data_IF_953103455972
#
_entry.id   IF_953103455972
#
_cell.length_a   1.000
_cell.length_b   1.000
_cell.length_c   1.000
_cell.angle_alpha   90.00
_cell.angle_beta   90.00
_cell.angle_gamma   90.00
#
_symmetry.space_group_name_H-M   'P 1'
#
loop_
_entity.id
_entity.type
_entity.pdbx_description
1 polymer ?
#
# COMPACT_ATOMS: atom_id res chain seq x y z
N UNK A 1 -4.22 6.72 12.90
CA UNK A 1 -3.43 7.11 11.50
C UNK A 1 -3.31 6.39 10.88
N UNK A 2 -3.13 6.24 9.25
CA UNK A 2 -3.03 5.47 8.56
C UNK A 2 -1.98 4.13 8.75
N UNK A 3 -1.27 4.39 9.57
CA UNK A 3 -0.01 3.77 9.87
C UNK A 3 -0.46 2.56 11.10
N UNK A 4 -1.11 2.90 11.73
CA UNK A 4 -1.97 2.17 12.93
C UNK A 4 -3.09 1.53 12.48
N UNK A 5 -3.76 1.71 11.46
CA UNK A 5 -5.05 1.52 11.25
C UNK A 5 -4.69 0.46 9.86
N UNK A 6 -3.35 0.41 9.08
CA UNK A 6 -2.53 -0.69 8.45
C UNK A 6 -2.25 -1.83 8.70
N UNK A 7 -1.67 -1.37 10.10
CA UNK A 7 -1.44 -2.41 10.82
C UNK A 7 -2.49 -3.49 11.76
N UNK A 8 -3.10 -3.21 11.60
CA UNK A 8 -4.34 -4.05 12.10
C UNK A 8 -4.85 -5.02 11.18
N UNK A 9 -4.33 -4.77 10.01
CA UNK A 9 -4.99 -5.06 9.01
C UNK A 9 -4.28 -6.36 8.76
N UNK A 10 -3.05 -6.46 9.24
CA UNK A 10 -2.13 -8.17 9.09
C UNK A 10 -2.74 -8.75 10.08
N UNK A 11 -2.48 -10.17 8.98
CA UNK A 11 -3.06 -11.27 9.07
C UNK A 11 -4.59 -11.81 8.86
N UNK A 12 -5.30 -10.99 7.77
CA UNK A 12 -6.27 -11.02 7.10
C UNK A 12 -6.01 -11.64 5.91
N UNK A 13 -6.95 -12.44 5.01
CA UNK A 13 -6.40 -12.79 3.83
C UNK A 13 -6.86 -11.74 2.78
N UNK A 14 -5.58 -12.54 1.74
CA UNK A 14 -5.70 -11.67 0.09
C UNK A 14 -6.60 -12.61 -0.48
N UNK A 15 -7.67 -11.61 -0.91
CA UNK A 15 -8.84 -12.14 -1.99
C UNK A 15 -8.80 -10.76 -3.05
N UNK A 16 -8.93 -11.66 -4.22
CA UNK A 16 -8.90 -10.90 -5.41
C UNK A 16 -9.83 -9.97 -5.53
N UNK A 17 -10.29 -8.87 -5.79
CA UNK A 17 -10.82 -7.78 -5.90
C UNK A 17 -11.37 -7.14 -4.04
N UNK A 18 -10.96 -8.30 -3.16
CA UNK A 18 -11.61 -7.63 -1.94
C UNK A 18 -10.85 -6.07 -1.38
N UNK A 19 -11.89 -5.41 -0.92
CA UNK A 19 -12.09 -4.11 -0.58
C UNK A 19 -11.67 -4.20 1.06
N UNK A 20 -11.96 -5.40 2.01
CA UNK A 20 -12.38 -5.38 3.36
C UNK A 20 -13.76 -5.27 3.74
N UNK A 21 -14.00 -5.62 5.56
CA UNK A 21 -12.54 -4.96 6.35
C UNK A 21 -12.57 -6.39 6.18
N UNK A 22 -12.87 -7.59 6.13
CA UNK A 22 -11.94 -9.13 5.94
C UNK A 22 -11.14 -9.87 5.28
N UNK A 23 -11.26 -8.84 4.38
CA UNK A 23 -9.97 -9.56 3.09
C UNK A 23 -10.01 -8.41 2.67
N UNK A 24 -8.77 -8.51 1.48
CA UNK A 24 -7.70 -7.59 0.89
C UNK A 24 -7.10 -7.65 -0.35
N UNK A 25 -7.26 -7.36 -1.54
CA UNK A 25 -6.11 -7.08 -2.30
C UNK A 25 -5.42 -6.07 -2.31
N UNK A 26 -4.06 -6.18 -2.93
CA UNK A 26 -3.19 -4.64 -2.75
C UNK A 26 -3.90 -3.67 -2.38
N UNK A 27 -4.13 -3.09 -3.78
CA UNK A 27 -4.89 -1.66 -3.92
C UNK A 27 -6.27 -1.77 -2.56
N UNK A 28 -7.46 -2.77 -2.56
CA UNK A 28 -8.04 -2.16 -1.85
C UNK A 28 -7.78 -1.91 -0.33
N UNK A 29 -6.51 -2.75 -0.29
CA UNK A 29 -6.27 -2.62 1.75
C UNK A 29 -5.82 -0.99 1.12
N UNK A 30 -5.48 -0.68 0.36
CA UNK A 30 -4.85 0.76 0.27
C UNK A 30 -6.14 1.54 0.50
N UNK A 31 -6.76 1.38 -0.39
CA UNK A 31 -8.07 2.06 -0.36
C UNK A 31 -9.19 2.22 1.27
N UNK A 32 -8.89 1.27 1.65
CA UNK A 32 -9.77 0.83 2.72
C UNK A 32 -8.76 1.83 3.70
N UNK A 33 -7.98 1.68 3.87
CA UNK A 33 -7.21 2.18 4.91
C UNK A 33 -7.05 3.59 5.10
N UNK A 34 -6.69 4.83 3.74
CA UNK A 34 -7.30 5.68 3.30
C UNK A 34 -8.21 6.43 3.64
N UNK A 35 -9.11 5.93 3.42
CA UNK A 35 -10.73 6.14 3.45
C UNK A 35 -11.40 6.04 4.98
N UNK A 36 -11.09 5.11 5.92
CA UNK A 36 -11.20 5.05 7.11
C UNK A 36 -9.89 5.71 8.18
N UNK A 37 -8.80 5.93 7.72
CA UNK A 37 -7.86 6.58 8.58
C UNK A 37 -8.22 8.33 7.92
N UNK A 38 -8.27 8.71 7.32
CA UNK A 38 -8.09 9.88 6.80
C UNK A 38 -9.76 10.86 5.53
N UNK A 39 -10.09 9.39 5.50
CA UNK A 39 -11.32 10.27 4.87
C UNK A 39 -10.94 10.60 3.22
N UNK A 40 -10.34 9.91 2.61
CA UNK A 40 -9.63 10.27 1.03
C UNK A 40 -10.01 9.14 0.72
N UNK A 41 -10.69 9.03 -0.44
CA UNK A 41 -11.42 8.43 -1.39
C UNK A 41 -10.35 8.22 -2.70
N UNK A 42 -9.67 6.86 -2.79
CA UNK A 42 -8.23 7.03 -3.16
C UNK A 42 -9.03 5.94 -4.34
N UNK A 43 -8.41 6.29 -5.89
CA UNK A 43 -9.36 5.28 -6.82
C UNK A 43 -8.86 3.40 -6.48
N UNK A 44 -9.66 3.04 -7.40
CA UNK A 44 -9.87 1.71 -6.54
C UNK A 44 -8.43 0.75 -6.88
N UNK A 45 -7.57 0.99 -8.34
CA UNK A 45 -6.50 -0.02 -9.16
C UNK A 45 -5.57 0.60 -8.73
N UNK A 46 -4.25 -0.04 -8.59
CA UNK A 46 -3.02 0.57 -8.76
C UNK A 46 -2.33 1.52 -9.83
N UNK A 47 -2.72 1.22 -11.05
CA UNK A 47 -2.51 1.76 -12.23
C UNK A 47 -3.46 3.31 -11.93
N UNK A 48 -4.38 3.56 -11.62
CA UNK A 48 -5.24 4.92 -10.99
C UNK A 48 -4.54 5.46 -10.01
N UNK A 49 -4.21 4.49 -8.63
CA UNK A 49 -3.17 4.91 -7.41
C UNK A 49 -2.57 5.72 -7.70
N UNK A 50 -1.39 5.46 -8.44
CA UNK A 50 -0.49 6.12 -8.72
C UNK A 50 0.11 7.27 -9.09
N UNK A 51 -1.32 7.28 -9.78
CA UNK A 51 -1.76 8.66 -10.02
C UNK A 51 -1.80 9.88 -9.31
N UNK A 52 -2.22 9.84 -8.28
CA UNK A 52 -2.69 10.75 -7.08
C UNK A 52 -1.28 10.84 -6.19
N UNK A 53 -1.77 12.41 -5.98
CA UNK A 53 -1.30 12.50 -4.89
C UNK A 53 0.34 13.49 -5.48
N UNK A 54 1.48 13.56 -5.00
CA UNK A 54 3.17 13.95 -5.13
C UNK A 54 4.12 12.79 -5.08
N UNK A 55 5.06 13.09 -6.59
CA UNK A 55 5.65 12.23 -6.13
C UNK A 55 6.76 12.02 -4.91
N UNK A 56 7.48 10.76 -4.35
CA UNK A 56 8.35 11.18 -3.43
C UNK A 56 9.80 10.49 -3.52
N UNK A 57 10.89 10.99 -3.45
CA UNK A 57 11.91 9.95 -3.96
C UNK A 57 12.17 8.89 -3.11
N UNK A 58 12.40 8.17 -3.23
CA UNK A 58 12.23 6.68 -2.60
C UNK A 58 13.40 6.63 -1.28
N UNK A 59 14.41 7.51 -1.42
CA UNK A 59 15.19 7.53 -0.02
C UNK A 59 14.70 9.08 1.12
N UNK A 60 13.67 9.12 0.31
CA UNK A 60 12.91 9.87 1.64
C UNK A 60 11.20 9.72 1.80
N UNK A 61 11.25 8.77 1.75
CA UNK A 61 10.12 7.87 2.11
C UNK A 61 9.79 8.06 3.92
N UNK A 62 8.70 8.52 4.37
CA UNK A 62 7.44 9.04 5.32
C UNK A 62 6.48 7.70 5.29
N UNK A 63 6.33 7.60 6.64
CA UNK A 63 4.96 6.77 7.32
C UNK A 63 3.86 7.15 6.41
N UNK A 64 3.37 6.52 5.82
CA UNK A 64 1.92 6.86 5.01
C UNK A 64 2.04 6.88 3.44
N UNK A 65 3.21 7.16 3.33
CA UNK A 65 3.76 7.03 1.42
C UNK A 65 3.06 5.90 1.08
N UNK A 66 2.49 5.93 -0.28
CA UNK A 66 2.67 4.67 -1.15
C UNK A 66 3.93 4.32 -1.59
N UNK A 67 4.10 2.96 -1.41
CA UNK A 67 4.96 2.60 -2.26
C UNK A 67 4.49 1.70 -3.73
N UNK A 68 5.06 1.77 -4.65
CA UNK A 68 4.25 0.84 -6.13
C UNK A 68 5.50 0.21 -6.21
N UNK A 69 5.77 -0.98 -7.11
CA UNK A 69 5.92 -1.84 -7.64
C UNK A 69 5.62 -1.89 -9.18
N UNK A 70 6.65 -2.06 -10.51
CA UNK A 70 6.08 -2.35 -11.58
C UNK A 70 6.87 -1.19 -12.65
N UNK A 71 6.00 -1.12 -13.44
CA UNK A 71 6.34 0.17 -14.16
C UNK A 71 5.39 1.79 -13.78
N UNK A 72 5.85 2.55 -13.50
CA UNK A 72 5.82 3.37 -13.43
C UNK A 72 4.64 4.45 -13.36
N UNK A 73 4.08 3.78 -14.66
CA UNK A 73 2.83 4.29 -15.22
C UNK A 73 1.87 3.06 -15.09
N UNK A 74 2.09 2.02 -14.65
CA UNK A 74 1.13 0.79 -14.72
C UNK A 74 1.88 -0.55 -13.83
N UNK A 75 2.11 0.36 -12.55
CA UNK A 75 2.11 -0.76 -11.22
C UNK A 75 1.19 -1.60 -11.25
N UNK A 76 1.93 -2.80 -10.69
CA UNK A 76 1.45 -4.39 -10.69
C UNK A 76 0.84 -4.69 -8.59
N UNK A 77 1.77 -4.02 -7.91
CA UNK A 77 1.71 -4.04 -6.57
C UNK A 77 1.92 -2.59 -5.82
N UNK A 78 1.21 -2.36 -4.51
CA UNK A 78 0.92 -1.10 -3.92
C UNK A 78 1.44 -1.31 -2.55
N UNK A 79 2.16 -0.85 -1.80
CA UNK A 79 1.98 -1.35 -0.17
C UNK A 79 2.12 0.62 0.44
N UNK A 80 1.68 0.18 1.92
CA UNK A 80 1.64 0.91 2.63
C UNK A 80 3.01 1.55 3.47
N UNK A 81 3.95 2.34 3.12
CA UNK A 81 5.26 2.69 4.01
C UNK A 81 4.69 3.15 5.57
N UNK A 82 5.68 2.11 6.50
CA UNK A 82 5.02 2.55 7.82
C UNK A 82 6.13 3.28 8.67
N UNK A 83 7.14 3.41 7.94
CA UNK A 83 8.61 3.94 8.61
C UNK A 83 9.41 2.88 8.81
N UNK A 84 10.63 3.10 9.03
CA UNK A 84 11.61 2.01 10.33
C UNK A 84 12.30 0.77 8.87
N UNK A 85 11.82 1.25 7.56
CA UNK A 85 12.42 0.18 6.36
C UNK A 85 11.17 -0.66 6.10
N UNK A 86 10.38 -0.32 7.15
CA UNK A 86 9.15 -1.35 6.75
C UNK A 86 8.01 -1.23 6.24
N UNK A 87 6.52 -1.85 5.41
CA UNK A 87 5.79 -2.03 4.99
C UNK A 87 4.58 -2.76 5.24
N UNK A 88 3.07 -2.56 4.96
CA UNK A 88 2.38 -3.33 5.25
C UNK A 88 1.89 -3.31 3.86
N UNK A 89 1.23 -4.64 3.23
CA UNK A 89 0.85 -4.83 2.14
C UNK A 89 -0.21 -6.36 2.42
N UNK A 90 -0.94 -6.55 1.19
CA UNK A 90 -1.93 -7.86 0.64
C UNK A 90 -1.08 -8.24 -0.24
N UNK A 91 -0.03 -9.14 0.12
CA UNK A 91 0.89 -9.42 -0.91
C UNK A 91 0.25 -10.75 -1.74
N UNK A 92 0.10 -11.68 -1.52
CA UNK A 92 -0.59 -13.00 -2.20
C UNK A 92 -1.52 -14.23 -1.39
N UNK A 93 -1.97 -14.38 -2.12
CA UNK A 93 -3.21 -15.80 -1.65
C UNK A 93 -2.68 -16.53 -0.23
N UNK A 94 -1.39 -16.93 -0.36
CA UNK A 94 -0.30 -17.45 0.69
C UNK A 94 -0.24 -17.00 1.63
N UNK A 95 0.54 -15.41 1.09
CA UNK A 95 0.82 -14.77 2.48
C UNK A 95 -0.52 -14.01 3.31
N UNK A 96 -1.30 -13.38 2.41
CA UNK A 96 -2.40 -12.50 2.84
C UNK A 96 -1.68 -10.86 2.96
N UNK A 97 -2.43 -10.39 4.53
CA UNK A 97 -2.02 -8.92 4.65
C UNK A 97 -0.95 -8.81 5.32
N UNK A 98 0.46 -8.87 5.14
CA UNK A 98 1.87 -8.78 6.04
C UNK A 98 2.39 -7.51 6.19
N UNK A 99 3.66 -7.35 7.08
CA UNK A 99 4.56 -6.54 7.70
C UNK A 99 4.99 -6.90 6.91
N UNK A 100 5.86 -5.92 6.08
CA UNK A 100 7.30 -6.64 5.74
C UNK A 100 8.45 -5.95 5.52
N UNK A 101 10.06 -6.25 5.92
CA UNK A 101 10.89 -5.24 5.28
C UNK A 101 11.42 -5.02 4.05
N UNK A 102 11.81 -3.65 3.68
CA UNK A 102 12.04 -3.38 2.70
C UNK A 102 13.46 -4.46 2.31
N UNK A 103 13.45 -4.31 1.00
CA UNK A 103 14.27 -5.58 0.16
C UNK A 103 15.36 -4.90 -1.14
N UNK A 104 16.52 -4.59 -1.15
CA UNK A 104 17.10 -5.07 -2.09
C UNK A 104 16.82 -5.69 -3.60
N UNK A 105 16.26 -6.94 -3.32
CA UNK A 105 15.64 -8.02 -4.08
C UNK A 105 14.13 -7.79 -4.17
N UNK A 106 13.70 -6.64 -3.64
CA UNK A 106 12.17 -6.45 -4.54
C UNK A 106 11.79 -5.12 -3.75
N UNK A 107 12.72 -4.11 -4.79
CA UNK A 107 12.34 -2.70 -4.15
C UNK A 107 11.35 -1.96 -4.96
N UNK A 108 10.73 -1.14 -4.35
CA UNK A 108 9.83 -0.05 -5.19
C UNK A 108 10.08 0.63 -6.11
N UNK A 109 9.69 1.12 -7.43
CA UNK A 109 9.64 1.56 -8.11
C UNK A 109 9.66 3.38 -8.06
N UNK A 110 8.28 3.45 -7.32
CA UNK A 110 8.05 4.76 -7.53
C UNK A 110 7.41 4.60 -6.11
N UNK A 111 7.04 6.11 -5.41
CA UNK A 111 6.28 6.08 -4.08
C UNK A 111 5.37 7.31 -4.32
N UNK A 112 4.36 7.97 -3.73
CA UNK A 112 3.57 8.77 -3.63
C UNK A 112 2.91 9.26 -1.99
N UNK A 113 2.51 10.28 -1.94
CA UNK A 113 2.42 11.07 -1.14
C UNK A 113 0.75 11.54 -1.28
N UNK A 114 -0.03 11.19 -0.44
CA UNK A 114 -1.27 11.84 -0.73
C UNK A 114 -1.44 12.26 0.27
N UNK A 115 -0.94 12.34 1.46
CA UNK A 115 -1.83 13.38 2.74
C UNK A 115 -0.68 14.86 2.89
#
# INVERSE_FOLDING_TARGET
SGVALAKEQVGKPYVWGATGPDSFDCSGLVQYVYQYAAGINLPRTTYDQVKVGQTVPLDKLQAGDLVFWGSETAPYHVAIYIGNNQYVNSATPDEGTILQNMSSYYYPTIAKRVL
#
